data_IF_711879127895
#
_entry.id   IF_711879127895
#
_cell.length_a   1.000
_cell.length_b   1.000
_cell.length_c   1.000
_cell.angle_alpha   90.00
_cell.angle_beta   90.00
_cell.angle_gamma   90.00
#
_symmetry.space_group_name_H-M   'P 1'
#
loop_
_entity.id
_entity.type
_entity.pdbx_description
1 polymer ?
#
# COMPACT_ATOMS: atom_id res chain seq x y z
N UNK A 1 41.91 -23.88 32.78
CA UNK A 1 41.58 -22.96 31.56
C UNK A 1 40.18 -22.49 31.39
N UNK A 2 40.23 -20.92 31.42
CA UNK A 2 38.98 -20.40 31.52
C UNK A 2 38.41 -20.28 30.36
N UNK A 3 37.83 -20.52 29.50
CA UNK A 3 37.18 -20.32 27.58
C UNK A 3 36.60 -19.04 28.01
N UNK A 4 36.76 -18.29 27.28
CA UNK A 4 36.10 -16.35 27.08
C UNK A 4 34.96 -17.17 26.02
N UNK A 5 33.64 -17.14 25.88
CA UNK A 5 33.08 -16.89 25.40
C UNK A 5 32.78 -15.71 24.73
N UNK A 6 33.10 -15.66 23.36
CA UNK A 6 33.03 -14.23 22.37
C UNK A 6 31.64 -14.28 21.90
N UNK A 7 30.60 -13.17 22.81
CA UNK A 7 29.34 -13.24 22.15
C UNK A 7 29.73 -12.61 21.26
N UNK A 8 29.68 -12.86 19.96
CA UNK A 8 29.61 -11.54 18.35
C UNK A 8 28.27 -10.90 18.58
N UNK A 9 28.60 -9.49 18.82
CA UNK A 9 28.39 -8.52 17.93
C UNK A 9 27.48 -8.43 16.97
N UNK A 10 26.21 -8.59 16.70
CA UNK A 10 25.62 -8.94 15.70
C UNK A 10 25.76 -7.03 14.74
N UNK A 11 26.21 -6.95 13.85
CA UNK A 11 26.46 -5.43 13.17
C UNK A 11 24.88 -5.03 13.51
N UNK A 12 24.77 -3.78 13.44
CA UNK A 12 23.30 -3.02 13.69
C UNK A 12 22.72 -2.93 12.43
N UNK A 13 21.71 -3.70 11.43
CA UNK A 13 21.20 -3.19 10.79
C UNK A 13 19.83 -3.04 11.14
N UNK A 14 19.35 -1.98 10.55
CA UNK A 14 18.73 -0.54 10.65
C UNK A 14 17.16 -1.58 10.70
N UNK A 15 16.19 -2.08 12.20
CA UNK A 15 15.24 -2.77 12.24
C UNK A 15 14.07 -2.27 11.13
N UNK A 16 14.31 -3.14 10.08
CA UNK A 16 13.10 -2.74 8.94
C UNK A 16 11.56 -3.34 9.62
N UNK A 17 11.27 -2.55 10.13
CA UNK A 17 9.36 -2.89 10.43
C UNK A 17 8.54 -2.91 9.31
N UNK A 18 8.77 -2.26 8.71
CA UNK A 18 8.00 -1.98 7.04
C UNK A 18 7.59 -3.48 6.51
N UNK A 19 8.48 -4.08 6.15
CA UNK A 19 8.82 -5.73 5.49
C UNK A 19 9.30 -6.95 6.43
N UNK A 20 8.91 -7.79 6.35
CA UNK A 20 9.34 -8.89 6.58
C UNK A 20 10.96 -9.24 6.09
N UNK A 21 11.94 -9.51 6.46
CA UNK A 21 13.36 -9.85 6.72
C UNK A 21 13.96 -9.93 4.82
N UNK A 22 13.08 -10.93 4.47
CA UNK A 22 12.94 -11.67 2.95
C UNK A 22 12.79 -10.50 1.69
N UNK A 23 11.57 -9.87 2.17
CA UNK A 23 11.73 -8.46 1.32
C UNK A 23 12.35 -7.56 1.35
N UNK A 24 12.62 -7.38 2.55
CA UNK A 24 13.61 -6.31 3.03
C UNK A 24 15.14 -6.53 2.59
N UNK A 25 15.40 -7.53 2.20
CA UNK A 25 16.89 -7.78 1.82
C UNK A 25 16.87 -7.59 0.19
N UNK A 26 15.73 -7.09 -0.38
CA UNK A 26 15.43 -7.01 -1.79
C UNK A 26 17.03 -6.08 -2.43
N UNK A 27 17.75 -6.79 -3.94
CA UNK A 27 18.43 -5.49 -3.97
C UNK A 27 17.91 -4.76 -5.42
N UNK A 28 18.47 -3.65 -5.46
CA UNK A 28 17.85 -3.26 -6.87
C UNK A 28 17.88 -3.79 -8.17
N UNK A 29 18.82 -5.04 -8.08
CA UNK A 29 18.99 -6.27 -9.14
C UNK A 29 17.61 -7.11 -9.11
N UNK A 30 17.73 -7.17 -8.35
CA UNK A 30 16.88 -8.60 -7.83
C UNK A 30 15.19 -7.80 -7.98
N UNK A 31 14.50 -6.57 -7.81
CA UNK A 31 13.89 -5.61 -8.28
C UNK A 31 13.52 -4.89 -9.73
N UNK A 32 14.69 -5.29 -10.23
CA UNK A 32 15.11 -5.25 -11.78
C UNK A 32 14.63 -6.26 -12.60
N UNK A 33 14.85 -7.95 -12.21
CA UNK A 33 14.27 -9.30 -12.11
C UNK A 33 12.43 -9.32 -12.04
N UNK A 34 12.59 -8.83 -11.06
CA UNK A 34 10.65 -8.75 -10.84
C UNK A 34 10.09 -8.02 -12.12
N UNK A 35 10.39 -6.51 -12.67
CA UNK A 35 9.97 -5.21 -13.52
C UNK A 35 10.43 -6.76 -14.76
N UNK A 36 11.18 -7.26 -15.02
CA UNK A 36 10.94 -7.89 -16.69
C UNK A 36 10.30 -8.67 -16.86
N UNK A 37 10.17 -9.46 -15.49
CA UNK A 37 9.15 -10.25 -15.44
C UNK A 37 7.63 -10.06 -15.38
N UNK A 38 7.63 -8.78 -15.02
CA UNK A 38 6.34 -8.06 -15.28
C UNK A 38 5.81 -7.45 -16.74
N UNK A 39 6.84 -7.05 -17.24
CA UNK A 39 6.98 -6.96 -18.75
C UNK A 39 6.31 -7.75 -19.48
N UNK A 40 7.10 -8.89 -19.58
CA UNK A 40 6.73 -10.31 -20.14
C UNK A 40 5.23 -10.72 -19.51
N UNK A 41 4.89 -10.53 -18.42
CA UNK A 41 3.67 -10.97 -17.89
C UNK A 41 2.66 -9.92 -18.77
N UNK A 42 2.82 -8.94 -18.80
CA UNK A 42 2.15 -7.60 -19.44
C UNK A 42 1.57 -8.14 -21.02
N UNK A 43 3.02 -8.11 -21.67
CA UNK A 43 2.77 -8.83 -23.01
C UNK A 43 2.18 -9.96 -23.68
N UNK A 44 2.44 -11.25 -22.29
CA UNK A 44 1.62 -12.16 -23.23
C UNK A 44 -0.09 -11.96 -22.60
N UNK A 45 -0.34 -11.35 -21.40
CA UNK A 45 -1.51 -11.03 -20.98
C UNK A 45 -2.32 -10.38 -22.32
N UNK A 46 -1.62 -9.11 -22.63
CA UNK A 46 -2.35 -8.45 -24.05
C UNK A 46 -2.58 -9.59 -25.41
N UNK A 47 -1.48 -9.97 -25.53
CA UNK A 47 -1.87 -11.18 -26.83
C UNK A 47 -2.82 -12.63 -26.32
N UNK A 48 -2.79 -12.96 -25.21
CA UNK A 48 -3.85 -14.31 -24.95
C UNK A 48 -5.72 -13.18 -24.76
N UNK A 49 -6.11 -11.76 -24.48
CA UNK A 49 -6.41 -11.22 -24.82
C UNK A 49 -6.79 -10.97 -26.02
N UNK A 50 -5.91 -10.69 -27.20
CA UNK A 50 -6.19 -9.96 -28.02
C UNK A 50 -6.55 -11.38 -29.26
N UNK A 51 -6.19 -12.74 -28.17
CA UNK A 51 -6.36 -14.10 -29.45
C UNK A 51 -7.44 -14.18 -28.44
N UNK A 52 -8.66 -13.60 -27.77
CA UNK A 52 -9.57 -14.24 -27.09
C UNK A 52 -9.78 -15.58 -26.01
N UNK A 53 -8.54 -15.78 -25.84
CA UNK A 53 -8.02 -16.94 -24.74
C UNK A 53 -9.33 -17.05 -23.69
N UNK A 54 -9.75 -17.99 -23.55
CA UNK A 54 -10.52 -18.64 -22.55
C UNK A 54 -9.84 -18.62 -21.01
N UNK A 55 -8.97 -19.03 -21.09
CA UNK A 55 -7.87 -19.47 -19.71
C UNK A 55 -6.73 -18.97 -19.62
N UNK A 56 -6.10 -18.37 -18.82
CA UNK A 56 -4.55 -17.76 -18.97
C UNK A 56 -3.97 -18.02 -17.34
N UNK A 57 -2.75 -18.37 -17.47
CA UNK A 57 -1.91 -19.02 -15.91
C UNK A 57 -0.92 -17.60 -16.01
N UNK A 58 -1.00 -16.80 -14.58
CA UNK A 58 0.17 -15.97 -13.99
C UNK A 58 1.36 -16.80 -13.25
N UNK A 59 2.58 -17.25 -13.78
CA UNK A 59 3.32 -18.94 -12.59
C UNK A 59 3.56 -17.86 -11.88
N UNK A 60 3.71 -18.76 -10.18
CA UNK A 60 3.90 -18.01 -9.24
C UNK A 60 5.54 -17.52 -9.42
N UNK A 61 5.33 -16.40 -8.46
CA UNK A 61 6.72 -15.58 -8.65
C UNK A 61 5.99 -14.07 -7.94
N UNK A 62 7.12 -13.11 -8.17
CA UNK A 62 7.01 -11.75 -8.23
C UNK A 62 6.95 -10.86 -9.13
N UNK A 63 6.18 -9.63 -9.44
CA UNK A 63 5.95 -8.89 -10.34
C UNK A 63 6.12 -7.61 -10.11
N UNK A 64 6.87 -6.95 -10.64
CA UNK A 64 6.71 -5.52 -10.06
C UNK A 64 6.25 -4.30 -11.11
N UNK A 65 5.59 -3.27 -10.76
CA UNK A 65 5.02 -2.83 -11.91
C UNK A 65 5.05 -1.16 -11.03
N UNK A 66 5.39 -0.01 -12.34
CA UNK A 66 5.49 0.96 -11.61
C UNK A 66 6.28 1.80 -12.91
N UNK A 67 6.57 2.83 -12.59
CA UNK A 67 7.53 4.16 -13.85
C UNK A 67 8.44 2.88 -14.37
N UNK A 68 8.90 2.32 -13.46
CA UNK A 68 10.39 1.24 -14.66
C UNK A 68 10.03 0.30 -15.76
N UNK A 69 8.47 0.04 -14.75
CA UNK A 69 7.84 -0.79 -15.70
C UNK A 69 6.46 -0.97 -16.15
N UNK A 70 5.49 -2.14 -16.53
CA UNK A 70 4.32 -1.71 -16.56
C UNK A 70 3.61 -0.83 -15.42
N UNK A 71 2.71 0.07 -15.42
CA UNK A 71 2.33 1.01 -14.36
C UNK A 71 1.45 0.21 -13.91
N UNK A 72 0.49 -0.55 -14.26
CA UNK A 72 -0.55 -1.39 -13.53
C UNK A 72 -0.52 -2.71 -14.14
N UNK A 73 -1.43 -3.84 -13.88
CA UNK A 73 -2.02 -4.64 -14.68
C UNK A 73 -3.26 -4.02 -15.39
N UNK A 74 -3.70 -4.23 -16.75
CA UNK A 74 -4.88 -3.72 -17.10
C UNK A 74 -5.16 -4.85 -18.17
N UNK A 75 -6.14 -5.58 -17.25
CA UNK A 75 -7.27 -6.11 -18.08
C UNK A 75 -8.60 -5.69 -19.11
N UNK A 76 -8.31 -5.60 -20.51
CA UNK A 76 -9.17 -4.80 -20.70
C UNK A 76 -9.94 -5.73 -21.96
N UNK A 77 -11.54 -5.06 -22.24
CA UNK A 77 -11.98 -5.83 -23.48
C UNK A 77 -12.44 -7.31 -23.01
N UNK A 78 -11.77 -7.56 -22.12
CA UNK A 78 -11.83 -8.90 -22.21
C UNK A 78 -13.42 -9.85 -21.70
N UNK A 79 -13.50 -10.82 -22.48
CA UNK A 79 -15.01 -11.41 -22.40
C UNK A 79 -14.37 -13.02 -21.94
N UNK A 80 -15.32 -13.60 -20.81
CA UNK A 80 -15.03 -15.06 -21.03
C UNK A 80 -13.88 -15.72 -20.65
N UNK A 81 -13.05 -14.98 -19.73
CA UNK A 81 -11.46 -15.12 -19.44
C UNK A 81 -11.44 -15.77 -17.87
N UNK A 82 -10.74 -16.79 -18.09
CA UNK A 82 -9.92 -17.27 -16.22
C UNK A 82 -8.53 -17.06 -16.55
N UNK A 83 -7.92 -16.14 -15.45
CA UNK A 83 -7.13 -15.82 -14.83
C UNK A 83 -6.90 -16.72 -13.49
N UNK A 84 -5.73 -17.17 -13.44
CA UNK A 84 -5.40 -18.11 -12.12
C UNK A 84 -3.86 -17.74 -12.25
N UNK A 85 -3.99 -17.02 -10.71
CA UNK A 85 -2.30 -16.30 -10.83
C UNK A 85 -1.77 -16.60 -9.09
N UNK A 86 -2.25 -17.79 -8.89
CA UNK A 86 -2.23 -18.79 -7.68
C UNK A 86 -0.48 -18.47 -7.30
N UNK A 87 -0.18 -18.11 -6.39
CA UNK A 87 1.43 -17.95 -5.92
C UNK A 87 2.22 -17.01 -6.61
N UNK A 88 1.65 -16.09 -7.30
CA UNK A 88 1.76 -14.55 -7.85
C UNK A 88 1.60 -13.62 -6.62
N UNK A 89 2.89 -12.65 -6.82
CA UNK A 89 2.32 -11.79 -5.53
C UNK A 89 3.24 -10.28 -6.92
N UNK A 90 2.23 -9.14 -6.67
CA UNK A 90 2.47 -8.03 -7.35
C UNK A 90 2.84 -6.92 -7.03
N UNK A 91 3.54 -6.29 -6.75
CA UNK A 91 4.65 -5.01 -6.57
C UNK A 91 4.89 -4.08 -6.76
N UNK A 92 3.70 -2.96 -6.52
CA UNK A 92 3.47 -1.83 -6.80
C UNK A 92 4.20 -0.33 -6.52
N UNK A 93 5.31 0.56 -7.24
CA UNK A 93 6.34 1.23 -6.93
C UNK A 93 5.67 2.64 -7.83
N UNK A 94 6.12 3.51 -6.82
CA UNK A 94 5.92 4.83 -7.07
C UNK A 94 4.74 5.24 -6.88
N UNK A 95 4.60 7.03 -6.69
CA UNK A 95 3.88 7.99 -7.43
C UNK A 95 2.87 7.66 -8.10
N UNK A 96 1.75 6.96 -8.24
CA UNK A 96 0.68 6.51 -9.43
C UNK A 96 -0.53 6.68 -9.46
N UNK A 97 -1.47 7.74 -10.18
CA UNK A 97 -2.52 7.79 -10.30
C UNK A 97 -3.41 7.22 -11.61
N UNK A 98 -3.25 5.40 -11.23
CA UNK A 98 -3.70 4.51 -11.77
C UNK A 98 -4.06 3.83 -11.03
N UNK A 99 -4.89 2.77 -11.04
CA UNK A 99 -5.42 1.60 -10.02
C UNK A 99 -4.50 0.19 -10.68
N UNK A 100 -3.50 -0.10 -9.37
CA UNK A 100 -2.93 -1.50 -9.60
C UNK A 100 -3.27 -2.27 -10.29
N UNK A 101 -4.42 -2.82 -10.51
CA UNK A 101 -4.85 -3.89 -11.49
C UNK A 101 -6.42 -3.31 -11.68
N UNK A 102 -6.56 -3.56 -13.20
CA UNK A 102 -7.84 -2.85 -13.79
C UNK A 102 -8.45 -3.77 -14.54
N UNK A 103 -9.65 -3.84 -14.26
CA UNK A 103 -10.66 -4.91 -14.99
C UNK A 103 -11.61 -3.47 -15.74
N UNK A 104 -10.94 -3.20 -17.15
CA UNK A 104 -11.83 -2.24 -18.22
C UNK A 104 -12.55 -2.75 -19.15
N UNK A 105 -14.11 -2.22 -18.94
CA UNK A 105 -15.01 -3.26 -20.12
C UNK A 105 -15.24 -4.83 -20.59
N UNK A 106 -14.68 -5.01 -19.25
CA UNK A 106 -14.66 -6.67 -19.08
C UNK A 106 -15.68 -7.40 -18.61
N UNK A 107 -16.80 -8.58 -19.62
CA UNK A 107 -17.41 -9.30 -19.22
C UNK A 107 -17.14 -11.06 -19.05
N UNK A 108 -17.92 -11.03 -17.80
CA UNK A 108 -17.71 -12.80 -17.22
C UNK A 108 -16.11 -13.21 -17.31
N UNK A 109 -15.08 -12.22 -16.19
CA UNK A 109 -13.86 -12.55 -16.32
C UNK A 109 -13.60 -12.63 -14.45
N UNK A 110 -12.77 -14.18 -14.55
CA UNK A 110 -12.30 -14.38 -13.13
C UNK A 110 -10.73 -14.01 -12.87
N UNK A 111 -10.28 -13.91 -11.65
CA UNK A 111 -9.08 -14.31 -11.53
C UNK A 111 -8.86 -14.26 -10.02
N UNK A 112 -7.84 -15.70 -10.11
CA UNK A 112 -8.13 -16.03 -8.82
C UNK A 112 -6.33 -16.24 -8.08
N UNK A 113 -6.37 -16.34 -6.62
CA UNK A 113 -5.45 -16.47 -6.14
C UNK A 113 -3.98 -15.41 -6.29
N UNK A 114 -3.68 -14.24 -6.26
CA UNK A 114 -3.12 -13.23 -6.33
C UNK A 114 -2.83 -12.50 -5.21
N UNK A 115 -1.36 -12.37 -4.58
CA UNK A 115 -1.49 -11.23 -3.41
C UNK A 115 -0.76 -9.41 -4.56
N UNK A 116 -1.29 -8.78 -3.51
CA UNK A 116 -0.53 -7.38 -3.91
C UNK A 116 -0.42 -6.84 -2.88
N UNK A 117 0.95 -6.03 -2.63
CA UNK A 117 1.69 -5.05 -2.14
C UNK A 117 2.21 -3.93 -2.37
N UNK A 118 2.79 -2.95 -2.08
CA UNK A 118 3.07 -2.26 -2.42
C UNK A 118 5.00 -1.65 -1.70
N UNK A 119 5.73 -1.73 -2.83
CA UNK A 119 7.17 -1.05 -1.88
C UNK A 119 8.13 0.05 -3.17
N UNK A 120 7.95 0.99 -2.32
CA UNK A 120 7.66 1.45 -1.04
C UNK A 120 5.97 1.44 -0.85
N UNK A 121 6.32 1.30 0.72
CA UNK A 121 4.11 1.03 0.80
C UNK A 121 3.88 2.47 0.53
N UNK A 122 2.66 2.71 0.66
CA UNK A 122 1.16 3.91 0.08
C UNK A 122 1.55 4.33 1.26
N UNK A 123 2.02 4.27 2.33
CA UNK A 123 1.60 4.92 3.72
C UNK A 123 2.96 4.99 4.51
N UNK A 124 3.14 5.94 5.91
CA UNK A 124 4.05 6.02 6.63
C UNK A 124 3.48 5.70 8.26
N UNK A 125 4.02 5.73 8.99
CA UNK A 125 3.64 5.17 10.84
C UNK A 125 4.86 5.58 11.69
N UNK A 126 4.28 6.04 12.48
CA UNK A 126 5.46 6.24 13.51
C UNK A 126 4.51 6.32 15.13
N UNK A 127 5.77 6.50 16.06
CA UNK A 127 5.32 7.25 17.38
C UNK A 127 5.40 8.93 17.37
N UNK A 128 4.48 8.84 18.47
CA UNK A 128 4.40 10.24 18.84
C UNK A 128 4.70 10.44 20.12
N UNK A 129 6.06 11.83 19.51
CA UNK A 129 7.29 12.21 20.79
C UNK A 129 6.67 13.20 21.85
N UNK A 130 5.96 13.66 21.15
CA UNK A 130 6.13 15.24 21.36
C UNK A 130 4.06 15.83 21.00
N UNK A 131 3.36 16.33 21.86
CA UNK A 131 2.39 17.26 21.60
C UNK A 131 2.42 18.30 22.36
N UNK A 132 1.61 19.27 21.68
CA UNK A 132 1.72 20.82 21.60
C UNK A 132 0.28 20.93 21.13
N UNK A 133 -0.69 21.44 22.44
CA UNK A 133 -1.95 21.69 22.34
C UNK A 133 -2.05 23.63 22.25
N UNK A 134 -1.67 24.42 22.23
CA UNK A 134 -1.62 25.70 22.16
C UNK A 134 -0.89 25.88 20.91
N UNK A 135 -0.04 25.38 20.27
CA UNK A 135 0.41 25.39 18.97
C UNK A 135 -0.28 24.44 17.72
N UNK A 136 -1.15 23.58 18.65
CA UNK A 136 -2.10 22.73 17.84
C UNK A 136 -1.52 21.86 16.50
N UNK A 137 -0.17 21.30 17.54
CA UNK A 137 0.35 20.11 16.74
C UNK A 137 0.77 19.22 17.60
N UNK A 138 1.66 17.87 16.81
CA UNK A 138 2.51 17.03 17.85
C UNK A 138 3.66 16.69 16.88
N UNK A 139 4.29 16.05 17.54
CA UNK A 139 5.74 15.49 16.93
C UNK A 139 5.71 14.37 16.56
N UNK A 140 5.75 13.93 15.22
CA UNK A 140 6.31 12.20 14.98
C UNK A 140 7.39 11.84 15.26
N UNK A 141 7.95 10.08 15.49
CA UNK A 141 9.20 9.65 15.02
C UNK A 141 8.69 8.43 14.15
N UNK A 142 9.19 8.65 12.53
CA UNK A 142 8.74 7.50 11.71
C UNK A 142 9.49 6.42 11.79
N UNK A 143 8.66 5.39 11.94
CA UNK A 143 9.33 3.94 12.42
C UNK A 143 10.31 3.27 11.29
N UNK A 144 11.58 2.61 11.43
CA UNK A 144 12.67 2.42 10.31
C UNK A 144 11.79 1.32 9.35
N UNK A 145 12.25 1.85 8.12
CA UNK A 145 11.74 0.74 6.74
C UNK A 145 10.30 1.60 6.10
N UNK A 146 9.94 2.71 7.24
CA UNK A 146 8.57 3.24 6.22
C UNK A 146 8.93 4.17 5.59
N UNK A 147 8.09 4.25 4.16
CA UNK A 147 8.61 6.16 3.47
C UNK A 147 8.83 7.02 4.07
N UNK A 148 9.84 7.98 4.74
CA UNK A 148 9.76 9.14 4.71
C UNK A 148 8.71 9.56 4.02
N UNK A 149 7.85 10.96 4.53
CA UNK A 149 6.88 11.96 3.73
C UNK A 149 7.99 12.79 3.25
N UNK A 150 7.84 12.93 2.05
CA UNK A 150 8.19 14.41 1.29
C UNK A 150 7.13 14.99 0.98
N UNK A 151 7.95 16.43 0.14
CA UNK A 151 7.33 17.47 -0.04
C UNK A 151 5.97 17.11 -0.84
N UNK A 152 5.88 16.10 -1.69
CA UNK A 152 4.56 16.11 -2.83
C UNK A 152 3.70 15.14 -2.02
N UNK A 153 3.82 14.30 -1.05
CA UNK A 153 3.04 14.47 0.18
C UNK A 153 1.83 15.08 0.34
N UNK A 154 2.23 16.36 0.39
CA UNK A 154 1.18 17.17 1.00
C UNK A 154 0.75 18.78 0.14
N UNK A 155 1.24 18.83 -1.22
CA UNK A 155 1.28 19.37 -2.36
C UNK A 155 -0.38 19.31 -3.11
N UNK A 156 -0.70 18.08 -2.59
CA UNK A 156 -2.26 17.94 -2.88
C UNK A 156 -3.55 18.33 -2.03
N UNK A 157 -4.34 19.48 -2.03
CA UNK A 157 -5.24 19.77 -0.41
C UNK A 157 -5.42 18.25 -0.24
N UNK A 158 -5.35 17.57 0.76
CA UNK A 158 -6.12 16.80 1.62
C UNK A 158 -5.35 14.62 1.13
N UNK A 159 -4.24 15.07 0.77
CA UNK A 159 -3.85 13.90 0.26
C UNK A 159 -3.44 13.02 1.72
N UNK A 160 -3.29 13.23 2.82
CA UNK A 160 -2.57 12.91 4.34
C UNK A 160 -3.77 12.60 5.08
N UNK A 161 -4.45 11.74 5.41
CA UNK A 161 -5.13 11.10 6.80
C UNK A 161 -4.21 11.10 7.83
N UNK A 162 -4.69 11.52 8.90
CA UNK A 162 -4.06 11.16 10.76
C UNK A 162 -4.78 10.28 11.05
N UNK A 163 -4.41 9.01 10.94
CA UNK A 163 -5.00 7.80 11.85
C UNK A 163 -4.20 7.71 13.00
N UNK A 164 -5.03 7.79 14.31
CA UNK A 164 -4.33 7.06 15.18
C UNK A 164 -4.44 6.21 15.83
N UNK A 165 -3.38 5.22 16.36
CA UNK A 165 -3.59 4.10 17.30
C UNK A 165 -3.08 4.20 18.99
N UNK A 166 -3.52 3.51 20.00
CA UNK A 166 -3.14 3.01 20.91
C UNK A 166 -1.84 2.68 20.70
N UNK A 167 -0.78 2.33 22.21
CA UNK A 167 0.26 1.52 22.12
C UNK A 167 0.21 0.28 21.85
N UNK A 168 -0.76 0.14 21.96
CA UNK A 168 -1.62 -2.03 21.65
C UNK A 168 -1.55 -1.76 20.29
N UNK A 169 -1.44 -1.07 19.25
CA UNK A 169 -2.00 -1.36 17.83
C UNK A 169 -3.24 -1.21 17.52
N UNK A 170 -4.29 -0.63 18.39
CA UNK A 170 -5.72 -0.64 18.01
C UNK A 170 -5.90 0.68 17.63
N UNK A 171 -6.64 1.38 16.64
CA UNK A 171 -7.04 2.05 15.73
C UNK A 171 -7.55 2.55 17.00
N UNK A 172 -7.57 4.03 17.17
CA UNK A 172 -8.44 4.91 18.05
C UNK A 172 -9.84 5.49 17.44
N UNK A 173 -10.87 5.25 17.83
CA UNK A 173 -12.50 6.19 17.59
C UNK A 173 -12.07 7.73 17.82
N UNK A 174 -11.33 8.29 17.39
CA UNK A 174 -11.33 9.57 17.20
C UNK A 174 -11.72 10.19 15.37
N UNK A 175 -12.00 11.79 15.86
CA UNK A 175 -12.63 12.61 14.60
C UNK A 175 -11.32 12.39 13.90
N UNK A 176 -11.25 12.12 13.02
CA UNK A 176 -10.42 11.87 11.62
C UNK A 176 -9.78 13.20 11.52
N UNK A 177 -8.59 13.27 11.28
CA UNK A 177 -8.52 14.94 10.72
C UNK A 177 -7.56 14.82 9.64
N UNK A 178 -7.07 15.70 8.88
CA UNK A 178 -6.26 15.66 7.78
C UNK A 178 -5.07 16.76 8.13
N UNK A 179 -3.64 16.18 7.50
CA UNK A 179 -2.45 16.83 7.74
C UNK A 179 -2.55 17.97 6.65
N UNK A 180 -1.97 18.97 7.34
CA UNK A 180 -1.65 20.76 6.70
C UNK A 180 -0.11 20.43 6.32
N UNK A 181 0.70 20.42 7.28
CA UNK A 181 1.98 20.37 6.95
C UNK A 181 2.38 19.10 7.88
N UNK A 182 3.79 18.66 6.94
CA UNK A 182 4.77 17.79 7.69
C UNK A 182 6.13 18.29 7.75
N UNK A 183 6.52 19.20 8.69
CA UNK A 183 7.95 19.98 8.80
C UNK A 183 9.06 18.81 9.43
N UNK A 184 9.87 18.89 8.76
CA UNK A 184 10.97 17.61 9.48
C UNK A 184 11.52 18.46 10.24
N UNK A 185 12.06 17.02 11.57
CA UNK A 185 12.91 17.72 12.29
C UNK A 185 14.02 16.48 12.55
N UNK A 186 15.10 16.60 13.15
CA UNK A 186 16.22 15.97 13.46
C UNK A 186 16.15 13.94 13.11
N UNK A 187 16.69 13.37 11.97
CA UNK A 187 16.60 12.05 12.06
C UNK A 187 15.54 11.79 11.55
N UNK A 188 14.70 10.46 11.77
CA UNK A 188 12.82 10.60 11.30
C UNK A 188 12.17 11.34 11.63
N UNK A 189 11.97 12.53 12.48
CA UNK A 189 11.23 12.99 13.16
C UNK A 189 10.32 13.99 12.26
N UNK A 190 9.16 14.20 12.54
CA UNK A 190 8.43 15.65 11.94
C UNK A 190 7.49 16.20 12.58
N UNK A 191 6.87 17.54 12.39
CA UNK A 191 6.32 18.05 13.28
C UNK A 191 5.09 18.00 12.08
N UNK A 192 3.68 17.58 13.03
CA UNK A 192 2.19 17.26 12.14
C UNK A 192 1.29 18.66 12.70
N UNK A 193 1.24 19.08 11.58
CA UNK A 193 -0.44 20.30 11.97
C UNK A 193 -1.53 19.71 11.05
N UNK A 194 -2.70 19.98 11.96
CA UNK A 194 -3.86 19.33 10.82
C UNK A 194 -4.66 20.72 10.12
N UNK A 195 -5.27 20.41 9.32
CA UNK A 195 -6.41 21.67 8.61
C UNK A 195 -7.23 22.21 9.69
N UNK A 196 -7.81 21.60 10.36
CA UNK A 196 -9.08 21.57 11.50
C UNK A 196 -8.81 21.46 12.68
N UNK A 197 -7.83 21.06 13.32
CA UNK A 197 -6.85 20.89 14.72
C UNK A 197 -7.75 20.07 15.29
N UNK A 198 -9.08 18.90 14.88
CA UNK A 198 -10.12 18.88 15.83
C UNK A 198 -9.72 17.68 16.86
N UNK A 199 -8.57 17.07 16.73
CA UNK A 199 -7.75 16.56 18.11
C UNK A 199 -7.22 17.54 19.20
N UNK A 200 -7.55 19.13 19.10
CA UNK A 200 -6.92 19.72 19.75
C UNK A 200 -7.96 20.68 20.16
N UNK A 201 -9.28 20.26 20.11
CA UNK A 201 -11.12 20.64 20.11
C UNK A 201 -11.32 19.67 21.53
N UNK A 202 -11.51 20.95 22.89
CA UNK A 202 -11.91 19.85 24.19
C UNK A 202 -13.38 19.21 23.30
N UNK A 203 -14.27 20.16 22.29
CA UNK A 203 -15.16 19.57 22.06
C UNK A 203 -15.19 17.40 22.08
N UNK A 204 -14.56 17.48 21.01
CA UNK A 204 -14.11 16.14 20.59
C UNK A 204 -13.28 15.38 21.74
N UNK A 205 -12.49 15.76 22.71
CA UNK A 205 -12.35 14.92 23.69
C UNK A 205 -11.29 13.87 23.51
N UNK A 206 -10.44 14.14 22.46
CA UNK A 206 -9.38 13.31 21.65
C UNK A 206 -8.41 13.03 23.09
N UNK A 207 -8.59 11.35 23.24
CA UNK A 207 -7.46 10.80 24.14
C UNK A 207 -6.07 10.25 23.59
N UNK A 208 -5.46 11.10 22.51
CA UNK A 208 -4.32 11.17 22.38
C UNK A 208 -3.25 11.56 22.95
N UNK A 209 -2.02 10.28 22.92
CA UNK A 209 -0.98 10.56 24.34
C UNK A 209 0.56 10.60 23.46
N UNK A 210 1.03 10.95 24.10
CA UNK A 210 2.55 10.78 23.75
C UNK A 210 2.98 9.46 24.56
N UNK A 211 3.76 8.55 22.99
CA UNK A 211 3.62 6.98 22.77
C UNK A 211 2.43 6.09 22.00
N UNK A 212 1.67 7.05 21.92
CA UNK A 212 0.42 6.76 20.81
C UNK A 212 1.54 6.53 19.44
N UNK A 213 0.64 5.92 18.37
CA UNK A 213 1.01 5.88 16.91
C UNK A 213 -0.03 6.53 16.24
N UNK A 214 0.82 7.29 14.90
CA UNK A 214 -0.17 7.78 13.75
C UNK A 214 0.13 6.87 12.73
N UNK A 215 -0.68 6.74 11.70
CA UNK A 215 -0.48 6.06 10.28
C UNK A 215 -1.14 7.37 9.93
N UNK A 216 0.25 7.62 8.44
CA UNK A 216 0.10 8.50 7.54
C UNK A 216 -0.20 7.86 6.06
N UNK A 217 -1.29 7.50 5.84
CA UNK A 217 -1.87 6.98 4.45
C UNK A 217 -1.79 8.04 3.30
N UNK A 218 -0.74 8.19 2.61
CA UNK A 218 -0.73 8.85 1.03
C UNK A 218 -2.01 8.55 0.12
N UNK A 219 -2.97 8.93 0.03
CA UNK A 219 -4.17 9.32 -0.69
C UNK A 219 -3.99 10.21 -2.15
N UNK A 220 -3.12 10.50 -2.66
CA UNK A 220 -2.46 10.67 -3.69
C UNK A 220 -2.32 10.00 -4.89
N UNK A 221 -2.35 8.26 -4.71
CA UNK A 221 -2.28 7.40 -5.04
C UNK A 221 -3.89 6.85 -5.41
N UNK A 222 -3.85 5.84 -6.03
CA UNK A 222 -5.32 5.73 -6.73
C UNK A 222 -5.43 3.83 -6.34
N UNK A 223 -6.53 3.29 -6.53
CA UNK A 223 -7.09 1.44 -5.91
C UNK A 223 -6.01 0.59 -6.13
N UNK A 224 -6.26 -0.13 -5.48
CA UNK A 224 -5.63 -1.64 -5.76
C UNK A 224 -6.36 -2.70 -6.98
N UNK A 225 -7.37 -2.35 -6.86
CA UNK A 225 -8.69 -3.01 -7.60
C UNK A 225 -9.90 -1.78 -8.54
N UNK A 226 -10.00 -1.45 -9.33
CA UNK A 226 -10.48 -1.03 -10.17
C UNK A 226 -11.49 -1.80 -11.24
N UNK A 227 -13.03 -1.95 -10.85
CA UNK A 227 -13.64 -2.65 -11.93
C UNK A 227 -14.38 -1.79 -12.43
N UNK A 228 -13.84 -1.49 -13.87
CA UNK A 228 -14.56 -0.26 -14.21
C UNK A 228 -15.81 -0.54 -15.81
N UNK A 229 -16.76 -0.25 -15.84
CA UNK A 229 -17.41 0.01 -16.74
C UNK A 229 -17.38 -1.74 -17.36
N UNK A 230 -17.26 -2.64 -16.57
CA UNK A 230 -17.41 -3.97 -16.17
C UNK A 230 -18.72 -5.01 -15.77
N UNK A 231 -18.97 -6.12 -16.63
CA UNK A 231 -20.12 -7.05 -16.19
C UNK A 231 -19.80 -8.07 -15.74
N UNK A 232 -19.95 -8.93 -14.63
CA UNK A 232 -19.39 -10.34 -14.15
C UNK A 232 -17.91 -11.08 -13.21
N UNK A 233 -17.71 -9.67 -13.02
CA UNK A 233 -15.99 -9.78 -12.82
C UNK A 233 -16.13 -10.48 -11.56
N UNK A 234 -14.96 -11.91 -11.06
CA UNK A 234 -15.30 -12.59 -9.67
C UNK A 234 -13.39 -12.04 -9.38
N UNK A 235 -13.23 -11.89 -8.76
CA UNK A 235 -12.17 -11.99 -7.89
C UNK A 235 -12.29 -12.66 -6.35
N UNK A 236 -11.85 -13.62 -6.43
CA UNK A 236 -11.28 -15.22 -5.63
C UNK A 236 -10.01 -15.03 -5.08
N UNK A 237 -10.03 -15.47 -4.18
CA UNK A 237 -8.49 -15.94 -3.13
C UNK A 237 -7.64 -14.31 -3.63
N UNK A 238 -7.60 -13.57 -3.16
CA UNK A 238 -7.50 -12.03 -3.42
C UNK A 238 -6.59 -11.84 -1.71
N UNK A 239 -5.30 -11.61 -1.53
CA UNK A 239 -4.69 -10.72 -0.46
C UNK A 239 -4.18 -9.17 -0.95
N UNK A 240 -4.92 -8.23 -0.51
CA UNK A 240 -4.40 -7.32 -0.45
C UNK A 240 -3.04 -6.31 0.66
N UNK A 241 -1.90 -6.18 0.87
CA UNK A 241 -1.58 -6.31 1.86
C UNK A 241 -1.81 -4.91 2.24
N UNK A 242 -0.90 -3.58 1.36
CA UNK A 242 -0.91 -2.87 1.32
C UNK A 242 -2.02 -1.75 -0.27
N UNK A 243 -2.36 -0.74 0.27
CA UNK A 243 -2.73 0.35 -0.97
C UNK A 243 -3.02 1.47 -0.54
N UNK A 244 -2.66 2.82 -1.42
CA UNK A 244 -2.76 3.93 -1.12
C UNK A 244 -3.99 4.42 -0.81
N UNK A 245 -4.72 4.27 -1.50
CA UNK A 245 -6.54 4.47 -1.13
C UNK A 245 -7.67 3.16 -1.09
N UNK A 246 -8.22 2.97 -1.73
CA UNK A 246 -9.13 1.89 -1.08
C UNK A 246 -8.55 0.32 -2.26
N UNK A 247 -9.37 -0.78 -1.30
CA UNK A 247 -8.47 -1.92 -1.98
C UNK A 247 -9.23 -2.33 -3.02
N UNK A 248 -10.76 -2.39 -3.28
CA UNK A 248 -11.81 -2.86 -4.20
C UNK A 248 -12.44 -1.39 -4.48
N UNK A 249 -12.66 -1.64 -5.82
CA UNK A 249 -13.72 -0.13 -6.15
C UNK A 249 -14.16 -0.30 -7.23
N UNK A 250 -15.62 -0.21 -7.57
CA UNK A 250 -16.42 -0.41 -9.17
C UNK A 250 -16.72 0.96 -9.51
N UNK A 251 -16.87 0.87 -10.58
CA UNK A 251 -17.25 2.64 -11.48
C UNK A 251 -17.77 1.93 -12.87
N UNK A 252 -19.31 2.25 -12.96
CA UNK A 252 -20.02 1.44 -13.67
C UNK A 252 -20.25 0.34 -14.24
N UNK A 253 -20.93 0.05 -15.47
CA UNK A 253 -20.68 -1.17 -16.14
C UNK A 253 -22.41 -1.82 -15.88
N UNK A 254 -22.16 -2.84 -16.22
CA UNK A 254 -23.43 -3.99 -16.11
C UNK A 254 -23.33 -4.46 -14.64
N UNK A 255 -22.73 -4.21 -13.48
CA UNK A 255 -22.17 -5.15 -12.05
C UNK A 255 -22.24 -6.30 -12.22
N UNK A 256 -22.98 -7.62 -11.08
CA UNK A 256 -22.59 -8.63 -11.15
C UNK A 256 -21.31 -9.59 -10.14
N UNK A 257 -20.66 -8.34 -9.80
CA UNK A 257 -19.69 -8.43 -9.35
C UNK A 257 -19.66 -9.69 -7.90
N UNK A 258 -18.00 -10.61 -8.02
CA UNK A 258 -18.14 -11.31 -7.08
C UNK A 258 -17.19 -11.17 -6.14
N UNK A 259 -16.99 -10.89 -4.95
CA UNK A 259 -15.63 -11.10 -4.19
C UNK A 259 -15.75 -12.36 -3.40
N UNK A 260 -14.46 -13.01 -3.22
CA UNK A 260 -15.01 -14.53 -2.98
C UNK A 260 -13.60 -14.53 -1.93
N UNK A 261 -13.35 -15.19 -0.66
CA UNK A 261 -12.72 -14.66 0.11
C UNK A 261 -11.48 -13.52 -0.12
N UNK A 262 -11.61 -12.64 -0.46
CA UNK A 262 -10.97 -11.03 -0.63
C UNK A 262 -10.18 -10.90 0.61
N UNK A 263 -9.25 -10.35 1.46
CA UNK A 263 -9.02 -10.40 2.39
C UNK A 263 -7.89 -8.81 2.65
N UNK A 264 -8.24 -8.02 3.03
CA UNK A 264 -7.27 -7.12 3.55
C UNK A 264 -6.49 -6.88 4.89
N UNK A 265 -5.45 -7.09 4.72
CA UNK A 265 -4.26 -7.79 5.75
C UNK A 265 -3.46 -6.18 6.13
N UNK A 266 -3.01 -6.60 7.43
CA UNK A 266 -1.90 -5.51 7.90
C UNK A 266 -0.87 -5.64 7.52
N UNK A 267 0.13 -4.74 6.83
CA UNK A 267 1.30 -5.33 6.55
C UNK A 267 2.37 -5.60 8.16
#
# INVERSE_FOLDING_TARGET
MLTIALCAVSAGGQENAAYPPDIAAWTDEMKESQRSAARALDARLKDAIAKAATEFRIEPGHYRFGRKGPKCLDVRNAANLRVDATGATFWFEGRLRIDAIQFNRCKNVSLKGLTVDYDPLGYSQGEITAIDRAAKSLDIRIDPGFPLPDDTWTQQDGSIKAIFYDREDKQMEVRMDWIKALTPLAGRGYRVTFKSGWHFDPVYQSRVQVGDRLALPDRSMRHAFGLNESESVTLADITVYACPHMAFTEVGGGGGHVYRRCKVLRR
#
